data_IF_516421504106
#
_entry.id   IF_516421504106
#
_cell.length_a   1.000
_cell.length_b   1.000
_cell.length_c   1.000
_cell.angle_alpha   90.00
_cell.angle_beta   90.00
_cell.angle_gamma   90.00
#
_symmetry.space_group_name_H-M   'P 1'
#
loop_
_entity.id
_entity.type
_entity.pdbx_description
1 polymer ?
#
# COMPACT_ATOMS: atom_id res chain seq x y z
N UNK A 1 21.43 -23.12 16.49
CA UNK A 1 20.17 -24.14 15.65
C UNK A 1 18.85 -23.44 15.30
N UNK A 2 19.04 -22.15 14.80
CA UNK A 2 17.67 -21.68 14.46
C UNK A 2 16.57 -20.88 15.48
N UNK A 3 16.75 -19.58 15.08
CA UNK A 3 16.37 -18.27 16.18
C UNK A 3 14.79 -18.53 15.37
N UNK A 4 13.86 -19.54 16.23
CA UNK A 4 12.27 -18.92 15.92
C UNK A 4 11.66 -17.64 15.82
N UNK A 5 11.82 -17.75 14.57
CA UNK A 5 10.37 -16.80 14.26
C UNK A 5 10.73 -15.28 14.08
N UNK A 6 10.92 -14.77 13.00
CA UNK A 6 11.26 -13.32 12.08
C UNK A 6 9.34 -13.00 12.02
N UNK A 7 8.94 -11.81 12.41
CA UNK A 7 8.15 -11.33 11.72
C UNK A 7 7.58 -11.27 10.86
N UNK A 8 7.56 -11.99 10.15
CA UNK A 8 6.90 -12.39 8.47
C UNK A 8 5.32 -12.29 8.26
N UNK A 9 4.98 -10.82 8.32
CA UNK A 9 3.84 -9.76 8.22
C UNK A 9 3.40 -10.03 6.66
N UNK A 10 2.50 -11.39 7.25
CA UNK A 10 1.95 -11.59 5.47
C UNK A 10 0.80 -10.17 5.23
N UNK A 11 0.54 -10.13 4.06
CA UNK A 11 -0.52 -8.66 3.59
C UNK A 11 -1.49 -8.94 4.08
N UNK A 12 -2.24 -9.60 4.24
CA UNK A 12 -3.74 -9.74 5.06
C UNK A 12 -3.51 -9.14 6.52
N UNK A 13 -2.16 -9.94 7.05
CA UNK A 13 -2.11 -9.60 8.75
C UNK A 13 -1.71 -7.69 8.55
N UNK A 14 -0.80 -7.44 7.65
CA UNK A 14 -0.59 -5.81 7.69
C UNK A 14 -1.78 -5.09 7.43
N UNK A 15 -2.83 -5.19 6.60
CA UNK A 15 -4.05 -4.78 6.07
C UNK A 15 -5.06 -4.87 6.96
N UNK A 16 -5.36 -6.35 7.80
CA UNK A 16 -5.92 -6.20 9.07
C UNK A 16 -5.33 -5.22 10.50
N UNK A 17 -4.06 -5.11 10.53
CA UNK A 17 -3.45 -4.16 11.26
C UNK A 17 -3.85 -2.52 10.86
N UNK A 18 -3.36 -2.63 9.88
CA UNK A 18 -4.30 -0.52 9.44
C UNK A 18 -5.17 -0.59 9.84
N UNK A 19 -6.36 -1.77 9.16
CA UNK A 19 -8.06 -1.37 9.43
C UNK A 19 -8.53 -1.16 10.83
N UNK A 20 -7.24 -1.49 11.58
CA UNK A 20 -7.44 -1.47 13.04
C UNK A 20 -7.15 -0.11 13.53
N UNK A 21 -5.83 0.49 13.33
CA UNK A 21 -5.70 1.58 13.28
C UNK A 21 -6.78 2.97 12.48
N UNK A 22 -7.39 2.37 11.35
CA UNK A 22 -7.92 3.39 10.69
C UNK A 22 -9.11 2.34 10.21
N UNK A 23 -10.44 2.52 10.65
CA UNK A 23 -11.57 1.22 10.37
C UNK A 23 -12.29 2.06 9.06
N UNK A 24 -12.00 3.15 8.57
CA UNK A 24 -12.59 3.97 6.95
C UNK A 24 -11.88 2.53 5.86
N UNK A 25 -10.44 2.11 6.37
CA UNK A 25 -9.90 1.28 5.10
C UNK A 25 -10.84 0.20 5.07
N UNK A 26 -11.13 -0.09 6.32
CA UNK A 26 -12.01 -1.60 6.58
C UNK A 26 -13.80 -2.05 5.75
N UNK A 27 -14.18 -0.81 5.06
CA UNK A 27 -15.52 -0.88 4.30
C UNK A 27 -15.30 -1.60 3.05
N UNK A 28 -16.71 -2.18 2.90
CA UNK A 28 -16.95 -3.21 1.61
C UNK A 28 -16.27 -2.39 0.41
N UNK A 29 -16.98 -0.56 0.62
CA UNK A 29 -15.73 -0.32 -0.73
C UNK A 29 -14.26 -0.31 -0.73
N UNK A 30 -13.27 -0.72 0.30
CA UNK A 30 -12.45 -0.05 0.31
C UNK A 30 -11.37 -1.91 0.26
N UNK A 31 -12.32 -2.96 0.60
CA UNK A 31 -12.09 -4.49 1.26
C UNK A 31 -10.89 -4.91 -0.11
N UNK A 32 -11.25 -4.60 -1.58
CA UNK A 32 -10.36 -5.14 -2.64
C UNK A 32 -9.67 -4.39 -3.32
N UNK A 33 -9.64 -2.87 -2.71
CA UNK A 33 -8.97 -1.96 -3.34
C UNK A 33 -7.55 -1.89 -3.37
N UNK A 34 -7.25 -1.34 -3.85
CA UNK A 34 -5.06 -0.95 -3.94
C UNK A 34 -5.50 -0.05 -3.12
N UNK A 35 -4.19 0.28 -1.94
CA UNK A 35 -4.09 1.28 -1.35
C UNK A 35 -2.72 2.08 -1.44
N UNK A 36 -2.49 3.06 -2.19
CA UNK A 36 -1.51 4.06 -2.08
C UNK A 36 -1.44 4.56 -0.59
N UNK A 37 0.08 4.10 -0.20
CA UNK A 37 0.33 4.37 1.42
C UNK A 37 1.27 5.58 0.99
N UNK A 38 0.96 6.82 1.65
CA UNK A 38 1.82 8.08 1.29
C UNK A 38 1.34 8.99 2.20
N UNK A 39 2.28 9.99 2.37
CA UNK A 39 1.49 11.45 3.26
C UNK A 39 1.48 12.97 2.23
N UNK A 40 0.71 13.30 2.82
CA UNK A 40 1.04 14.98 2.34
C UNK A 40 2.39 16.05 2.23
N UNK A 41 2.70 15.92 1.56
CA UNK A 41 4.17 17.00 1.15
C UNK A 41 5.45 16.08 0.84
N UNK A 42 5.13 15.08 0.36
CA UNK A 42 6.18 13.30 -0.30
C UNK A 42 6.48 13.81 -1.62
N UNK A 43 7.34 14.02 -2.17
CA UNK A 43 7.66 14.01 -3.48
C UNK A 43 7.62 12.95 -4.16
N UNK A 44 8.22 11.67 -3.23
CA UNK A 44 7.96 9.94 -3.94
C UNK A 44 6.77 9.78 -4.28
N UNK A 45 6.15 10.59 -3.69
CA UNK A 45 4.37 10.06 -3.67
C UNK A 45 3.53 10.80 -4.63
N UNK A 46 3.65 11.68 -4.91
CA UNK A 46 3.50 12.14 -6.14
C UNK A 46 4.08 11.50 -7.70
N UNK A 47 5.43 11.29 -7.69
CA UNK A 47 5.66 10.37 -8.31
C UNK A 47 4.81 8.73 -8.74
N UNK A 48 4.45 8.08 -7.36
CA UNK A 48 3.99 6.72 -7.74
C UNK A 48 2.46 7.56 -8.06
N UNK A 49 1.97 8.69 -7.42
CA UNK A 49 0.05 8.82 -8.45
C UNK A 49 0.39 9.03 -9.63
N UNK A 50 1.61 9.75 -10.55
CA UNK A 50 1.51 10.10 -11.50
C UNK A 50 2.09 8.69 -12.51
N UNK A 51 2.58 7.38 -11.77
CA UNK A 51 2.86 6.61 -12.13
C UNK A 51 1.07 5.35 -12.20
N UNK A 52 0.30 5.75 -10.86
CA UNK A 52 -0.46 5.24 -10.88
C UNK A 52 -1.84 5.71 -12.40
N UNK A 53 -1.94 6.94 -12.32
CA UNK A 53 -2.58 7.60 -13.24
C UNK A 53 -2.45 7.27 -14.72
N UNK A 54 -0.72 7.29 -15.20
CA UNK A 54 -0.20 6.82 -16.34
C UNK A 54 -1.05 5.01 -16.34
N UNK A 55 -1.01 4.46 -15.64
CA UNK A 55 -1.39 2.91 -15.61
C UNK A 55 -3.00 3.39 -16.26
N UNK A 56 -3.75 3.99 -14.89
CA UNK A 56 -5.40 3.88 -15.12
C UNK A 56 -5.90 4.48 -16.79
N UNK A 57 -4.76 4.90 -17.45
CA UNK A 57 -5.05 5.57 -19.41
C UNK A 57 -5.17 3.98 -19.31
N UNK A 58 -4.69 3.05 -19.41
CA UNK A 58 -5.02 1.77 -20.29
C UNK A 58 -5.40 0.85 -19.07
N UNK A 59 -5.83 0.64 -17.93
CA UNK A 59 -6.21 -0.28 -16.94
C UNK A 59 -7.33 0.36 -16.24
N UNK A 60 -8.77 0.25 -16.03
CA UNK A 60 -9.50 0.23 -15.05
C UNK A 60 -9.25 -0.13 -13.75
N UNK A 61 -8.28 0.68 -13.02
CA UNK A 61 -7.77 0.14 -11.45
C UNK A 61 -8.89 2.03 -10.70
N UNK A 62 -9.07 1.11 -10.03
CA UNK A 62 -9.58 2.26 -8.44
C UNK A 62 -8.65 1.96 -7.52
N UNK A 63 -8.27 3.06 -6.83
CA UNK A 63 -7.41 3.00 -5.93
C UNK A 63 -7.79 3.72 -4.99
N UNK A 64 -7.14 3.76 -3.47
CA UNK A 64 -7.42 4.36 -2.18
C UNK A 64 -6.21 5.20 -1.89
N UNK A 65 -6.11 6.20 -1.63
CA UNK A 65 -5.23 6.94 -1.08
C UNK A 65 -4.96 7.10 0.99
N UNK A 66 -3.99 6.44 1.31
CA UNK A 66 -3.75 6.34 2.97
C UNK A 66 -2.62 7.45 3.09
N UNK A 67 -3.14 8.09 3.94
CA UNK A 67 -2.08 9.06 5.03
C UNK A 67 -1.90 8.37 5.81
N UNK A 68 -0.55 7.66 6.42
CA UNK A 68 0.49 7.20 6.72
C UNK A 68 -0.07 8.24 8.40
N UNK A 69 0.09 8.99 7.98
CA UNK A 69 -0.02 9.96 9.32
C UNK A 69 -1.57 9.93 10.44
N UNK A 70 -2.54 9.13 9.51
CA UNK A 70 -3.41 8.95 10.08
C UNK A 70 -3.26 7.79 11.28
N UNK A 71 -2.42 7.32 11.03
CA UNK A 71 -2.25 5.90 11.90
C UNK A 71 -1.74 6.22 12.77
N UNK A 72 -1.19 5.28 14.54
CA UNK A 72 -0.87 5.54 15.29
C UNK A 72 1.03 5.20 15.33
N UNK A 73 1.75 6.18 16.21
CA UNK A 73 2.62 6.23 15.90
C UNK A 73 3.38 4.84 15.61
N UNK A 74 3.58 3.91 16.07
CA UNK A 74 4.36 2.79 15.75
C UNK A 74 4.16 2.65 14.33
N UNK A 75 2.83 2.51 13.87
CA UNK A 75 2.67 2.19 12.29
C UNK A 75 2.99 3.12 11.51
N UNK A 76 2.74 4.27 11.88
CA UNK A 76 3.70 5.37 10.90
C UNK A 76 4.91 5.08 11.21
N UNK A 77 5.69 4.94 12.07
CA UNK A 77 6.90 5.15 11.66
C UNK A 77 7.74 3.39 10.70
N UNK A 78 6.73 2.71 10.81
CA UNK A 78 6.73 1.45 10.24
C UNK A 78 6.85 1.99 8.41
N UNK A 79 6.35 2.77 8.41
CA UNK A 79 6.20 3.41 6.79
C UNK A 79 6.91 4.79 6.98
N UNK A 80 7.05 5.68 7.04
CA UNK A 80 7.85 6.87 7.44
C UNK A 80 8.74 6.61 6.36
N UNK A 81 9.92 6.00 6.38
CA UNK A 81 10.96 5.54 5.61
C UNK A 81 11.11 5.08 3.73
N UNK A 82 9.41 4.14 3.79
CA UNK A 82 9.36 3.53 2.75
C UNK A 82 8.50 3.92 1.80
N UNK A 83 7.75 4.90 2.48
CA UNK A 83 6.51 5.32 1.37
C UNK A 83 7.31 6.28 -0.01
N UNK A 84 6.64 5.93 -1.02
CA UNK A 84 5.43 5.35 -1.20
C UNK A 84 5.27 3.89 -1.39
N UNK A 85 3.73 2.99 -1.11
CA UNK A 85 3.77 1.62 -1.24
C UNK A 85 2.56 1.21 -2.23
N UNK A 86 2.22 0.60 -2.65
CA UNK A 86 0.81 -0.15 -2.73
C UNK A 86 0.86 -1.00 -2.01
N UNK A 87 0.03 -1.08 -1.91
CA UNK A 87 -0.89 -2.90 -1.01
C UNK A 87 -2.07 -2.99 -1.73
N UNK A 88 -2.06 -3.90 -2.02
CA UNK A 88 -3.14 -4.85 -2.48
C UNK A 88 -3.84 -6.32 -1.84
N UNK A 89 -4.86 -6.75 -1.75
CA UNK A 89 -5.16 -7.73 -1.35
C UNK A 89 -4.43 -8.52 -0.52
N UNK A 90 -3.26 -8.52 -1.51
CA UNK A 90 -2.61 -9.74 -1.86
C UNK A 90 -1.20 -9.53 -1.77
N UNK A 91 -0.58 -8.55 -2.12
CA UNK A 91 0.79 -7.68 -2.33
C UNK A 91 1.05 -6.69 -1.81
N UNK A 92 2.53 -6.43 -1.55
CA UNK A 92 3.10 -5.25 -1.33
C UNK A 92 4.37 -4.93 -2.54
N UNK A 93 3.89 -3.51 -2.54
CA UNK A 93 5.13 -3.62 -3.84
C UNK A 93 5.62 -1.92 -3.21
N UNK A 94 6.88 -2.01 -2.42
CA UNK A 94 7.59 -0.87 -2.28
C UNK A 94 8.09 0.11 -3.43
N UNK A 95 8.47 1.33 -3.42
CA UNK A 95 9.10 2.24 -4.03
C UNK A 95 10.52 1.64 -4.04
N UNK A 96 11.55 1.97 -5.56
CA UNK A 96 10.68 2.24 -6.35
C UNK A 96 10.05 1.27 -7.32
N UNK A 97 9.21 1.55 -8.01
CA UNK A 97 8.27 0.67 -8.67
C UNK A 97 8.25 1.56 -10.59
N UNK A 98 7.44 0.82 -11.59
CA UNK A 98 7.18 1.21 -12.77
C UNK A 98 5.99 0.97 -13.10
N UNK A 99 5.74 1.59 -13.77
CA UNK A 99 4.01 1.22 -14.88
C UNK A 99 4.00 -1.00 -14.94
N UNK A 100 5.05 -1.21 -15.25
CA UNK A 100 5.13 -2.50 -15.41
C UNK A 100 4.84 -3.92 -14.21
N UNK A 101 5.74 -2.51 -13.33
CA UNK A 101 5.39 -3.39 -11.65
C UNK A 101 4.34 -3.25 -11.47
N UNK A 102 3.25 -2.82 -11.95
CA UNK A 102 1.84 -1.89 -11.85
C UNK A 102 0.96 -3.53 -12.38
N UNK A 103 1.42 -3.27 -13.40
CA UNK A 103 0.82 -4.66 -14.29
C UNK A 103 0.96 -5.76 -13.86
N UNK A 104 2.16 -5.76 -13.19
CA UNK A 104 2.31 -7.21 -12.95
C UNK A 104 1.42 -7.71 -11.67
N UNK A 105 1.24 -6.76 -10.89
CA UNK A 105 0.18 -7.11 -9.86
C UNK A 105 -1.01 -7.56 -10.39
N UNK A 106 -1.65 -7.41 -11.45
CA UNK A 106 -3.13 -7.75 -12.16
C UNK A 106 -3.22 -9.22 -12.43
N UNK A 107 -1.68 -9.95 -12.49
CA UNK A 107 -2.24 -11.35 -12.88
C UNK A 107 -1.75 -12.17 -11.47
N UNK A 108 -1.83 -11.73 -10.51
CA UNK A 108 -1.50 -12.10 -9.43
C UNK A 108 -2.62 -12.35 -8.41
N UNK A 109 -3.98 -11.89 -8.71
CA UNK A 109 -5.53 -12.14 -8.52
C UNK A 109 -6.24 -12.60 -8.96
#
# INVERSE_FOLDING_TARGET
MDNENGNDSTVPMLRARMIAANPNLGTAENQDKWWLLGTTGCHLCNIAEQLLTQFQAVQPLSYQHVDIADFDETLMMEFATTIPVILTPSRRLNYPFSVLDLQQLLVAS
#
